data_IF_231443207222
#
_entry.id   IF_231443207222
#
_cell.length_a   1.000
_cell.length_b   1.000
_cell.length_c   1.000
_cell.angle_alpha   90.00
_cell.angle_beta   90.00
_cell.angle_gamma   90.00
#
_symmetry.space_group_name_H-M   'P 1'
#
loop_
_entity.id
_entity.type
_entity.pdbx_description
1 polymer ?
#
# COMPACT_ATOMS: atom_id res chain seq x y z
N UNK A 1 -0.70 -20.75 1.64
CA UNK A 1 -1.82 -20.15 1.28
C UNK A 1 -1.33 -18.73 0.75
N UNK A 2 -1.23 -18.18 -0.63
CA UNK A 2 -0.26 -16.72 -1.37
C UNK A 2 -1.54 -15.72 -0.38
N UNK A 3 -0.15 -15.05 0.42
CA UNK A 3 -0.54 -13.97 0.84
C UNK A 3 -0.29 -12.63 0.49
N UNK A 4 -0.79 -11.51 -0.04
CA UNK A 4 -0.08 -10.28 -0.83
C UNK A 4 -0.75 -9.38 -0.13
N UNK A 5 -0.18 -8.02 0.01
CA UNK A 5 -0.24 -7.10 0.42
C UNK A 5 0.60 -5.85 0.33
N UNK A 6 0.21 -4.61 0.80
CA UNK A 6 1.10 -3.36 0.63
C UNK A 6 2.20 -3.32 1.87
N UNK A 7 3.53 -3.50 2.02
CA UNK A 7 4.16 -3.40 2.74
C UNK A 7 5.26 -2.28 2.69
N UNK A 8 5.79 -1.68 4.05
CA UNK A 8 6.48 -0.96 4.08
C UNK A 8 8.13 -1.11 4.21
N UNK A 9 9.17 -1.01 3.54
CA UNK A 9 10.44 -1.18 3.39
C UNK A 9 11.28 0.45 3.87
N UNK A 10 12.72 0.15 4.18
CA UNK A 10 13.10 1.54 4.40
C UNK A 10 13.20 2.83 2.92
N UNK A 11 13.52 2.03 1.81
CA UNK A 11 13.30 2.73 0.57
C UNK A 11 11.93 3.14 -0.26
N UNK A 12 11.06 2.75 0.69
CA UNK A 12 9.83 3.18 0.03
C UNK A 12 8.32 1.90 0.16
N UNK A 13 7.27 2.06 -0.53
CA UNK A 13 6.31 1.25 -0.88
C UNK A 13 6.29 -0.18 -1.50
N UNK A 14 6.27 -0.73 -1.43
CA UNK A 14 6.09 -2.55 -1.81
C UNK A 14 4.96 -2.89 -2.06
N UNK A 15 4.49 -3.75 -2.89
CA UNK A 15 3.75 -5.09 -3.13
C UNK A 15 4.34 -6.02 -2.55
N UNK A 16 3.79 -6.93 -1.95
CA UNK A 16 4.64 -8.30 -1.17
C UNK A 16 3.50 -8.97 -1.86
N UNK A 17 4.32 -10.74 -1.85
CA UNK A 17 3.03 -11.47 -1.90
C UNK A 17 4.59 -12.58 -0.84
N UNK A 18 3.53 -12.94 0.04
CA UNK A 18 4.25 -14.17 0.65
C UNK A 18 3.99 -15.84 0.27
N UNK A 19 4.53 -16.44 0.16
CA UNK A 19 4.56 -18.47 -0.35
C UNK A 19 5.19 -18.68 0.52
N UNK A 20 4.98 -19.31 0.92
CA UNK A 20 5.72 -20.39 2.07
C UNK A 20 7.03 -20.30 2.60
N UNK A 21 8.40 -20.48 1.56
CA UNK A 21 9.23 -20.26 1.84
C UNK A 21 9.95 -18.83 1.10
N UNK A 22 9.48 -18.17 0.30
CA UNK A 22 9.31 -17.43 -1.01
C UNK A 22 8.91 -15.88 -0.37
N UNK A 23 9.68 -15.22 -0.70
CA UNK A 23 8.71 -13.40 -0.66
C UNK A 23 9.03 -12.96 -1.57
N UNK A 24 7.75 -12.87 -2.90
CA UNK A 24 7.94 -11.90 -3.99
C UNK A 24 7.51 -10.99 -3.81
N UNK A 25 8.43 -9.66 -4.55
CA UNK A 25 8.01 -8.25 -4.07
C UNK A 25 7.89 -7.45 -5.49
N UNK A 26 7.68 -6.22 -5.88
CA UNK A 26 7.60 -5.42 -6.62
C UNK A 26 7.80 -3.65 -5.66
N UNK A 27 8.74 -2.98 -6.15
CA UNK A 27 8.39 -1.76 -6.05
C UNK A 27 7.75 -1.09 -6.25
N UNK A 28 6.65 -0.22 -5.68
CA UNK A 28 5.41 0.53 -5.62
C UNK A 28 5.28 1.77 -5.61
N UNK A 29 6.74 2.40 -6.52
CA UNK A 29 7.22 3.77 -7.01
C UNK A 29 5.76 4.17 -7.26
N UNK A 30 5.23 3.76 -8.33
CA UNK A 30 3.41 4.55 -8.84
C UNK A 30 2.81 4.67 -7.65
N UNK A 31 2.90 4.34 -6.39
CA UNK A 31 1.66 4.79 -5.62
C UNK A 31 2.46 5.76 -4.79
N UNK A 32 3.77 6.03 -4.53
CA UNK A 32 4.34 7.46 -4.13
C UNK A 32 3.66 8.72 -5.41
N UNK A 33 4.03 8.13 -6.31
CA UNK A 33 4.04 9.48 -7.39
C UNK A 33 2.12 10.29 -7.09
N UNK A 34 1.59 8.80 -7.14
CA UNK A 34 0.17 9.17 -7.03
C UNK A 34 -0.29 9.61 -5.74
N UNK A 35 0.06 9.13 -4.72
CA UNK A 35 0.12 10.01 -3.44
C UNK A 35 0.02 11.72 -3.70
N UNK A 36 1.65 12.00 -3.96
CA UNK A 36 1.85 13.44 -4.12
C UNK A 36 0.88 14.22 -5.31
N UNK A 37 0.64 13.25 -6.35
CA UNK A 37 -0.64 13.35 -7.71
C UNK A 37 -1.78 13.84 -7.02
N UNK A 38 -2.52 13.57 -6.08
CA UNK A 38 -3.56 13.42 -5.67
C UNK A 38 -3.60 14.25 -4.12
N UNK A 39 -2.24 14.40 -3.69
CA UNK A 39 -2.33 15.46 -2.44
C UNK A 39 -1.84 17.07 -3.16
N UNK A 40 -1.63 17.32 -4.54
CA UNK A 40 -1.60 18.35 -5.44
C UNK A 40 -2.67 19.06 -5.40
N UNK A 41 -3.44 18.06 -6.16
CA UNK A 41 -4.62 18.18 -6.59
C UNK A 41 -5.87 18.84 -5.72
N UNK A 42 -5.64 18.56 -4.48
CA UNK A 42 -5.95 19.43 -3.60
C UNK A 42 -5.85 20.77 -3.27
N UNK A 43 -4.88 21.56 -3.68
CA UNK A 43 -4.48 22.66 -3.55
C UNK A 43 -5.53 23.80 -4.57
N UNK A 44 -5.96 23.04 -5.85
CA UNK A 44 -6.80 23.93 -6.45
C UNK A 44 -8.17 24.06 -6.15
N UNK A 45 -8.64 22.66 -5.29
CA UNK A 45 -9.76 22.91 -4.33
C UNK A 45 -10.17 23.74 -3.41
N UNK A 46 -9.42 24.08 -2.15
CA UNK A 46 -8.72 24.49 -1.32
C UNK A 46 -9.05 26.02 -2.05
N UNK A 47 -8.13 26.68 -2.66
CA UNK A 47 -8.52 27.56 -3.22
C UNK A 47 -9.82 27.90 -3.80
N UNK A 48 -10.35 27.15 -4.29
CA UNK A 48 -11.64 27.62 -5.35
C UNK A 48 -12.81 28.07 -4.18
N UNK A 49 -12.57 27.11 -3.24
CA UNK A 49 -13.18 27.53 -1.71
C UNK A 49 -13.00 28.13 -0.92
N UNK A 50 -11.57 28.89 -0.69
CA UNK A 50 -11.58 30.39 -0.43
C UNK A 50 -11.91 31.26 -1.12
N UNK A 51 -11.69 31.23 -2.14
CA UNK A 51 -12.60 32.44 -3.22
C UNK A 51 -14.05 32.35 -3.02
N UNK A 52 -14.59 31.53 -3.38
CA UNK A 52 -15.99 30.95 -3.88
C UNK A 52 -17.04 30.80 -2.17
N UNK A 53 -16.32 30.84 -1.20
CA UNK A 53 -17.19 29.97 -0.05
C UNK A 53 -17.90 28.93 -0.28
N UNK A 54 -18.15 28.53 -1.65
CA UNK A 54 -18.98 26.98 -1.51
C UNK A 54 -18.63 26.08 -1.05
N UNK A 55 -19.45 25.46 -0.02
CA UNK A 55 -19.24 24.42 0.92
C UNK A 55 -19.30 22.86 0.07
N UNK A 56 -19.92 23.19 -0.83
CA UNK A 56 -20.19 21.86 -1.93
C UNK A 56 -19.33 21.85 -3.23
N UNK A 57 -17.88 22.97 -3.22
CA UNK A 57 -16.52 22.34 -3.22
C UNK A 57 -15.83 21.55 -3.03
N UNK A 58 -15.84 21.12 -1.29
CA UNK A 58 -15.07 20.82 -0.83
C UNK A 58 -15.55 19.36 -0.71
N UNK A 59 -16.83 18.71 -1.92
CA UNK A 59 -16.83 17.48 -2.12
C UNK A 59 -16.07 17.22 -3.21
N UNK A 60 -15.42 17.96 -4.10
CA UNK A 60 -14.64 17.95 -5.35
C UNK A 60 -13.27 16.81 -4.08
N UNK A 61 -13.04 16.56 -2.97
CA UNK A 61 -11.90 16.00 -2.38
C UNK A 61 -11.80 14.96 -2.69
N UNK A 62 -12.92 14.60 -2.86
CA UNK A 62 -13.57 12.56 -2.77
C UNK A 62 -12.99 12.20 -4.08
N UNK A 63 -12.74 13.31 -5.31
CA UNK A 63 -12.47 12.79 -6.68
C UNK A 63 -10.95 11.86 -6.58
N UNK A 64 -9.71 12.99 -5.89
CA UNK A 64 -8.78 12.69 -5.85
C UNK A 64 -8.73 10.81 -5.23
N UNK A 65 -9.61 11.47 -3.85
CA UNK A 65 -8.98 9.92 -3.19
C UNK A 65 -9.78 8.74 -3.49
N UNK A 66 -10.67 8.94 -4.50
CA UNK A 66 -11.73 7.71 -5.13
C UNK A 66 -10.28 7.20 -6.40
N UNK A 67 -9.85 8.34 -6.89
CA UNK A 67 -9.32 7.87 -7.88
C UNK A 67 -7.72 7.12 -7.01
N UNK A 68 -7.29 7.51 -6.38
CA UNK A 68 -6.29 7.06 -5.26
C UNK A 68 -6.46 5.34 -4.84
N UNK A 69 -7.83 5.25 -4.41
CA UNK A 69 -7.69 4.15 -3.90
C UNK A 69 -8.54 2.80 -5.04
N UNK A 70 -8.89 3.40 -6.38
CA UNK A 70 -9.08 2.42 -7.78
C UNK A 70 -8.20 2.35 -8.47
N UNK A 71 -7.02 2.98 -8.19
CA UNK A 71 -5.67 2.85 -8.73
C UNK A 71 -4.70 1.07 -7.51
N UNK A 72 -4.92 1.78 -6.11
CA UNK A 72 -4.34 0.62 -5.38
C UNK A 72 -5.20 -0.56 -5.77
N UNK A 73 -6.09 -0.58 -5.77
CA UNK A 73 -6.86 -1.98 -6.38
C UNK A 73 -6.55 -2.51 -7.61
N UNK A 74 -6.79 -1.73 -8.64
CA UNK A 74 -5.94 -1.94 -9.21
C UNK A 74 -4.23 -2.72 -9.77
N UNK A 75 -3.46 -2.07 -9.23
CA UNK A 75 -2.03 -2.51 -8.59
C UNK A 75 -2.38 -4.06 -7.63
N UNK A 76 -3.25 -3.66 -7.22
CA UNK A 76 -3.25 -5.22 -5.76
C UNK A 76 -3.71 -6.49 -6.91
N UNK A 77 -4.54 -6.33 -7.70
CA UNK A 77 -5.19 -7.00 -8.63
C UNK A 77 -4.37 -7.87 -9.53
N UNK A 78 -3.59 -6.87 -10.78
CA UNK A 78 -2.63 -6.98 -11.39
C UNK A 78 -1.53 -7.49 -10.69
N UNK A 79 -0.80 -8.17 -10.02
CA UNK A 79 0.42 -7.93 -9.60
C UNK A 79 1.33 -8.56 -10.61
N UNK A 80 2.43 -8.51 -10.52
CA UNK A 80 3.24 -9.21 -11.53
C UNK A 80 4.98 -8.87 -10.29
N UNK A 81 5.63 -9.92 -9.70
CA UNK A 81 6.52 -9.97 -8.88
C UNK A 81 7.45 -9.63 -9.90
N UNK A 82 8.41 -8.21 -9.05
CA UNK A 82 10.08 -8.01 -9.77
C UNK A 82 11.08 -8.62 -9.45
N UNK A 83 10.72 -9.11 -8.22
CA UNK A 83 11.74 -10.10 -7.43
C UNK A 83 11.23 -11.20 -6.53
N UNK A 84 12.34 -12.23 -6.47
CA UNK A 84 11.51 -13.38 -5.45
C UNK A 84 13.36 -13.62 -4.67
N UNK A 85 12.78 -13.90 -3.29
CA UNK A 85 13.53 -14.15 -2.67
C UNK A 85 13.58 -15.02 -1.41
N UNK A 86 14.11 -15.82 -1.01
CA UNK A 86 14.32 -16.14 0.26
C UNK A 86 13.48 -15.79 1.41
N UNK A 87 12.21 -16.37 1.98
CA UNK A 87 11.79 -15.84 3.10
C UNK A 87 12.99 -16.70 4.74
N UNK A 88 13.32 -15.44 5.90
CA UNK A 88 14.09 -16.23 6.78
C UNK A 88 13.13 -16.17 7.86
N UNK A 89 11.89 -15.44 8.39
CA UNK A 89 11.71 -15.11 8.94
C UNK A 89 10.36 -14.51 9.13
N UNK A 90 9.22 -14.65 9.47
CA UNK A 90 8.08 -13.62 10.05
C UNK A 90 7.72 -13.54 11.42
N UNK A 91 7.83 -12.33 11.69
CA UNK A 91 7.96 -11.67 12.88
C UNK A 91 6.02 -11.11 13.07
N UNK A 92 5.22 -11.88 14.00
CA UNK A 92 3.83 -11.16 14.38
C UNK A 92 3.51 -10.23 15.51
N UNK A 93 3.57 -8.93 15.40
CA UNK A 93 3.27 -8.39 16.55
C UNK A 93 2.15 -7.65 16.47
N UNK A 94 0.64 -8.24 17.07
CA UNK A 94 -0.56 -7.37 17.07
C UNK A 94 -1.25 -7.57 16.18
N UNK A 95 -0.84 -6.32 15.33
CA UNK A 95 -1.57 -5.83 13.87
C UNK A 95 -0.22 -5.44 13.34
N UNK A 96 0.81 -5.87 13.61
CA UNK A 96 1.97 -5.71 12.55
C UNK A 96 2.53 -7.10 12.13
N UNK A 97 3.38 -7.18 11.15
CA UNK A 97 3.86 -8.42 10.26
C UNK A 97 5.01 -7.97 9.63
N UNK A 98 6.19 -8.41 10.19
CA UNK A 98 7.01 -7.90 9.87
C UNK A 98 7.95 -9.27 9.34
N UNK A 99 8.37 -9.31 8.34
CA UNK A 99 9.08 -10.19 7.37
C UNK A 99 10.08 -10.06 6.69
N UNK A 100 11.27 -10.67 7.34
CA UNK A 100 12.59 -10.94 6.70
C UNK A 100 13.11 -11.80 5.58
N UNK A 101 13.19 -10.96 4.03
CA UNK A 101 13.81 -11.37 3.42
C UNK A 101 15.33 -11.51 3.42
N UNK A 102 15.88 -12.13 2.39
CA UNK A 102 17.25 -12.06 1.89
C UNK A 102 17.72 -10.64 1.50
N UNK A 103 16.87 -10.00 0.66
CA UNK A 103 17.11 -9.09 0.02
C UNK A 103 16.62 -7.80 1.32
N UNK A 104 15.15 -7.47 2.07
CA UNK A 104 15.03 -6.46 3.02
C UNK A 104 14.18 -6.92 4.14
N UNK A 105 14.05 -6.12 5.17
CA UNK A 105 12.94 -6.15 6.05
C UNK A 105 11.46 -5.25 5.48
N UNK A 106 10.13 -6.29 5.28
CA UNK A 106 9.30 -5.60 4.73
C UNK A 106 8.05 -5.34 6.37
N UNK A 107 7.64 -4.77 6.26
CA UNK A 107 6.62 -4.37 7.71
C UNK A 107 5.29 -4.07 6.61
N UNK A 108 4.66 -4.71 7.38
CA UNK A 108 3.00 -4.74 6.67
C UNK A 108 1.85 -4.86 8.01
N UNK A 109 1.03 -4.17 7.25
CA UNK A 109 -0.10 -3.78 8.61
C UNK A 109 -1.02 -5.23 8.22
N UNK A 110 -1.55 -5.91 9.37
CA UNK A 110 -2.43 -7.67 9.52
C UNK A 110 -3.62 -6.81 9.20
N UNK A 111 -4.16 -6.36 8.01
CA UNK A 111 -5.35 -6.47 7.61
C UNK A 111 -6.95 -7.86 7.79
N UNK A 112 -7.79 -7.01 8.22
CA UNK A 112 -9.09 -8.18 8.53
C UNK A 112 -9.20 -8.81 7.79
N UNK A 113 -8.45 -9.07 6.44
CA UNK A 113 -8.54 -10.36 5.74
C UNK A 113 -7.67 -11.45 6.15
N UNK A 114 -6.84 -11.12 7.02
CA UNK A 114 -5.50 -11.79 7.41
C UNK A 114 -5.74 -12.13 8.94
N UNK A 115 -6.39 -13.71 8.43
CA UNK A 115 -6.39 -14.57 9.45
C UNK A 115 -4.95 -14.58 9.57
N UNK A 116 -3.93 -14.50 10.53
CA UNK A 116 -2.92 -15.09 10.78
C UNK A 116 -3.01 -16.56 12.12
N UNK A 117 -3.60 -17.57 11.80
CA UNK A 117 -3.33 -18.72 12.25
C UNK A 117 -2.14 -19.02 12.25
N UNK A 118 -1.38 -18.69 13.15
CA UNK A 118 -0.17 -19.54 13.58
C UNK A 118 -0.17 -19.97 14.67
N UNK A 119 -0.74 -21.88 14.25
CA UNK A 119 -1.10 -22.61 14.87
C UNK A 119 0.36 -22.58 15.74
N UNK A 120 0.33 -21.77 17.28
CA UNK A 120 1.77 -22.56 18.65
C UNK A 120 0.93 -23.71 18.86
#
# INVERSE_FOLDING_TARGET
>A
MKRKGIAFSEDGYYIVEVSDEEVRFRKARELDILYYLSFISLVPIVLAYAVTFYTWILLLILLPFILYLGYIKVALSRFSPSETCKLYSIEVKRNIVKIHSEAKTFIMQKGKLLSFKLDV
#
